data_IF_473134885546
#
_entry.id   IF_473134885546
#
_cell.length_a   1.000
_cell.length_b   1.000
_cell.length_c   1.000
_cell.angle_alpha   90.00
_cell.angle_beta   90.00
_cell.angle_gamma   90.00
#
_symmetry.space_group_name_H-M   'P 1'
#
loop_
_entity.id
_entity.type
_entity.pdbx_description
1 polymer ?
#
# COMPACT_ATOMS: atom_id res chain seq x y z
N UNK A 1 29.26 13.03 -10.51
CA UNK A 1 29.97 11.89 -10.76
C UNK A 1 30.82 11.72 -9.57
N UNK A 2 31.96 12.75 -9.36
CA UNK A 2 32.72 12.21 -7.77
C UNK A 2 31.95 12.27 -6.52
N UNK A 3 30.50 12.89 -6.48
CA UNK A 3 29.71 12.57 -4.97
C UNK A 3 28.68 11.15 -5.13
N UNK A 4 28.65 10.92 -6.09
CA UNK A 4 28.47 9.10 -6.03
C UNK A 4 28.98 8.53 -6.10
N UNK A 5 30.25 8.23 -6.66
CA UNK A 5 31.06 7.20 -6.01
C UNK A 5 31.53 7.48 -4.76
N UNK A 6 31.66 8.05 -4.44
CA UNK A 6 31.46 8.62 -2.69
C UNK A 6 30.69 7.97 -2.04
N UNK A 7 29.36 8.00 -2.24
CA UNK A 7 28.11 7.52 -1.44
C UNK A 7 27.66 5.99 -1.96
N UNK A 8 28.52 5.17 -2.88
CA UNK A 8 28.45 3.98 -2.64
C UNK A 8 29.64 3.56 -2.23
N UNK A 9 30.90 4.08 -2.05
CA UNK A 9 32.35 3.66 -1.41
C UNK A 9 31.74 3.87 -0.21
N UNK A 10 30.97 4.66 0.41
CA UNK A 10 30.31 4.59 2.12
C UNK A 10 29.30 3.83 2.34
N UNK A 11 28.64 2.90 1.05
CA UNK A 11 27.48 2.01 1.25
C UNK A 11 28.14 0.74 2.80
N UNK A 12 29.76 -0.03 2.08
CA UNK A 12 30.00 -0.96 3.27
C UNK A 12 30.01 -0.72 4.69
N UNK A 13 30.79 0.73 4.82
CA UNK A 13 30.52 1.39 6.30
C UNK A 13 29.12 1.67 7.01
N UNK A 14 28.12 1.99 6.45
CA UNK A 14 26.84 2.32 6.30
C UNK A 14 25.90 1.32 6.44
N UNK A 15 26.45 -0.14 5.86
CA UNK A 15 25.56 -1.04 6.42
C UNK A 15 25.91 -1.61 7.26
N UNK A 16 26.91 -1.81 7.67
CA UNK A 16 27.86 -2.69 8.51
C UNK A 16 27.79 -1.80 9.83
N UNK A 17 27.56 -1.09 9.92
CA UNK A 17 27.61 -0.22 11.21
C UNK A 17 26.29 0.20 11.69
N UNK A 18 24.79 -0.18 10.73
CA UNK A 18 23.49 -0.76 10.65
C UNK A 18 23.41 -2.18 11.26
N UNK A 19 23.19 -2.22 12.85
CA UNK A 19 22.70 -3.56 13.24
C UNK A 19 21.66 -4.55 12.76
N UNK A 20 20.66 -3.49 12.42
CA UNK A 20 19.19 -3.87 12.02
C UNK A 20 18.89 -4.43 10.89
N UNK A 21 19.64 -3.60 9.82
CA UNK A 21 20.05 -4.33 8.25
C UNK A 21 21.01 -5.13 8.32
N UNK A 22 22.33 -5.21 9.38
CA UNK A 22 22.64 -6.58 8.95
C UNK A 22 22.20 -7.49 9.60
N UNK A 23 21.57 -7.32 10.63
CA UNK A 23 20.78 -8.46 10.86
C UNK A 23 19.37 -8.94 9.73
N UNK A 24 18.97 -7.99 9.73
CA UNK A 24 17.95 -8.24 8.23
C UNK A 24 18.33 -9.16 6.85
N UNK A 25 19.70 -9.26 6.64
CA UNK A 25 20.40 -9.20 5.58
C UNK A 25 21.14 -10.62 5.99
N UNK A 26 20.92 -11.50 7.34
CA UNK A 26 21.57 -12.17 7.52
C UNK A 26 22.27 -13.77 6.67
N UNK A 27 20.42 -14.00 5.91
CA UNK A 27 20.98 -14.67 4.87
C UNK A 27 21.27 -15.00 3.42
N UNK A 28 21.50 -13.55 3.22
CA UNK A 28 21.84 -13.30 1.64
C UNK A 28 23.27 -13.14 1.49
N UNK A 29 24.12 -13.96 1.15
CA UNK A 29 25.55 -13.64 0.28
C UNK A 29 25.50 -13.73 -1.10
N UNK A 30 25.83 -12.55 -1.76
CA UNK A 30 25.55 -12.88 -3.19
C UNK A 30 26.75 -11.46 -4.02
N UNK A 31 26.91 -11.59 -4.78
CA UNK A 31 27.51 -10.74 -5.90
C UNK A 31 26.41 -9.82 -6.82
N UNK A 32 26.17 -8.27 -6.54
CA UNK A 32 25.31 -8.17 -7.36
C UNK A 32 25.96 -7.27 -8.28
N UNK A 33 25.47 -6.09 -9.35
CA UNK A 33 26.15 -5.03 -10.05
C UNK A 33 24.98 -3.76 -9.51
N UNK A 34 25.73 -2.99 -8.97
CA UNK A 34 25.16 -1.47 -9.48
C UNK A 34 25.25 -0.70 -10.25
N UNK A 35 24.83 -0.33 -11.69
CA UNK A 35 24.82 0.56 -12.45
C UNK A 35 24.79 2.25 -12.31
N UNK A 36 26.08 2.95 -12.51
CA UNK A 36 25.36 4.35 -12.60
C UNK A 36 25.91 5.18 -13.38
N UNK A 37 24.90 5.30 -14.15
CA UNK A 37 25.30 6.01 -15.67
C UNK A 37 25.53 4.92 -16.64
N UNK A 38 27.57 5.01 -16.87
CA UNK A 38 28.43 4.18 -17.36
C UNK A 38 29.31 3.45 -16.33
N UNK A 39 29.15 3.56 -15.14
CA UNK A 39 29.95 3.19 -13.96
C UNK A 39 29.26 2.39 -13.58
N UNK A 40 30.33 0.95 -13.60
CA UNK A 40 29.58 -0.39 -12.48
C UNK A 40 30.33 -0.35 -11.23
N UNK A 41 29.55 -0.86 -10.77
CA UNK A 41 29.98 -1.58 -8.93
C UNK A 41 29.55 -3.00 -8.98
N UNK A 42 30.72 -3.98 -8.59
CA UNK A 42 30.14 -4.90 -8.38
C UNK A 42 29.89 -4.93 -6.23
N UNK A 43 29.14 -5.17 -5.80
CA UNK A 43 28.61 -5.20 -4.60
C UNK A 43 28.69 -6.91 -3.97
N UNK A 44 29.62 -6.85 -3.07
CA UNK A 44 29.85 -8.54 -2.40
C UNK A 44 29.19 -8.23 -0.59
N UNK A 45 28.25 -8.60 -0.67
CA UNK A 45 27.24 -8.89 0.10
C UNK A 45 28.21 -10.57 1.24
N UNK A 46 28.30 -10.64 2.17
CA UNK A 46 28.28 -12.21 2.69
C UNK A 46 27.69 -11.94 3.99
N UNK A 47 26.50 -12.76 4.53
CA UNK A 47 25.66 -12.65 5.92
C UNK A 47 25.40 -11.26 6.34
N UNK A 48 24.33 -10.41 4.66
CA UNK A 48 24.01 -9.44 5.21
C UNK A 48 25.18 -7.98 5.11
N UNK A 49 26.51 -8.35 5.28
CA UNK A 49 27.33 -6.99 5.58
C UNK A 49 27.95 -6.93 4.08
N UNK A 50 28.19 -6.08 3.71
CA UNK A 50 29.15 -5.61 2.58
C UNK A 50 30.34 -5.95 2.96
N UNK A 51 31.30 -6.99 1.59
CA UNK A 51 32.42 -7.06 2.21
C UNK A 51 33.49 -6.55 1.81
N UNK A 52 32.61 -6.26 -0.28
CA UNK A 52 33.53 -5.58 -1.16
C UNK A 52 32.80 -4.48 -1.86
N UNK A 53 33.08 -3.21 -2.26
CA UNK A 53 32.48 -2.61 -3.66
C UNK A 53 34.02 -1.85 -4.54
N UNK A 54 33.47 -3.16 -5.52
CA UNK A 54 34.87 -3.12 -6.21
C UNK A 54 34.04 -2.45 -7.96
N UNK A 55 34.72 -1.20 -8.25
CA UNK A 55 34.48 -0.40 -9.63
C UNK A 55 34.74 -1.61 -10.89
N UNK A 56 34.17 -1.34 -11.71
CA UNK A 56 34.10 -2.46 -13.07
C UNK A 56 33.38 -1.81 -14.13
N UNK A 57 33.35 -2.82 -15.23
CA UNK A 57 33.00 -4.27 -14.89
C UNK A 57 34.39 -5.12 -15.23
N UNK A 58 34.68 -5.98 -14.11
CA UNK A 58 35.54 -6.80 -13.75
C UNK A 58 35.78 -8.05 -14.71
N UNK A 59 36.78 -8.17 -15.41
CA UNK A 59 36.39 -8.93 -16.57
C UNK A 59 36.54 -10.72 -16.06
N UNK A 60 35.80 -11.33 -16.47
CA UNK A 60 35.12 -12.44 -15.64
C UNK A 60 34.71 -12.86 -14.67
N UNK A 61 34.10 -11.33 -13.97
CA UNK A 61 33.74 -11.77 -12.45
C UNK A 61 32.16 -11.85 -12.97
N UNK A 62 31.43 -13.11 -12.27
CA UNK A 62 30.03 -13.39 -12.07
C UNK A 62 29.49 -12.68 -11.11
N UNK A 63 28.03 -12.30 -11.46
CA UNK A 63 27.20 -11.61 -10.41
C UNK A 63 25.76 -12.31 -10.62
N UNK A 64 24.90 -12.43 -9.74
CA UNK A 64 23.55 -12.68 -9.48
C UNK A 64 22.46 -11.77 -10.05
N UNK A 65 22.18 -11.06 -9.56
CA UNK A 65 21.29 -9.45 -10.94
C UNK A 65 22.27 -8.15 -10.40
N UNK A 66 21.61 -7.73 -11.10
CA UNK A 66 21.90 -6.28 -11.48
C UNK A 66 20.57 -5.11 -11.36
N UNK A 67 21.13 -3.73 -10.90
CA UNK A 67 20.14 -2.78 -10.95
C UNK A 67 20.67 -1.63 -11.11
N UNK A 68 20.08 -1.08 -12.43
CA UNK A 68 21.04 -0.02 -13.13
C UNK A 68 20.10 1.40 -13.68
N UNK A 69 20.32 2.44 -13.27
CA UNK A 69 19.67 3.69 -13.64
C UNK A 69 20.74 4.44 -14.33
N UNK A 70 20.50 5.87 -14.76
CA UNK A 70 21.20 6.56 -15.12
C UNK A 70 21.78 7.95 -14.19
N UNK A 71 23.24 8.08 -13.92
CA UNK A 71 23.71 9.08 -12.96
C UNK A 71 22.47 9.81 -12.42
N UNK A 72 21.76 11.12 -13.32
CA UNK A 72 20.26 12.05 -12.50
C UNK A 72 19.35 11.12 -11.84
N UNK A 73 19.24 9.98 -12.59
CA UNK A 73 18.39 9.35 -11.62
C UNK A 73 18.65 8.89 -10.32
N UNK A 74 19.58 8.51 -10.02
CA UNK A 74 20.58 7.75 -8.44
C UNK A 74 20.73 9.32 -7.80
N UNK A 75 21.00 10.37 -8.60
CA UNK A 75 21.33 11.71 -7.82
C UNK A 75 19.81 12.00 -7.27
N UNK A 76 19.05 11.57 -8.12
CA UNK A 76 17.63 12.15 -7.14
C UNK A 76 17.21 10.67 -5.97
N UNK A 77 17.06 9.53 -6.67
CA UNK A 77 17.36 8.79 -5.55
C UNK A 77 17.57 8.80 -3.92
N UNK A 78 19.08 9.36 -4.19
CA UNK A 78 19.81 9.61 -2.96
C UNK A 78 19.77 11.28 -2.09
N UNK A 79 18.49 11.88 -2.74
CA UNK A 79 18.52 13.01 -2.10
C UNK A 79 17.65 12.81 -0.46
N UNK A 80 17.52 13.33 0.53
CA UNK A 80 17.05 12.81 1.60
C UNK A 80 15.26 12.51 1.32
N UNK A 81 14.99 13.56 0.69
CA UNK A 81 13.46 12.90 0.18
C UNK A 81 13.27 13.69 -1.59
N UNK A 82 13.44 11.92 -2.07
CA UNK A 82 13.28 12.30 -3.22
C UNK A 82 12.16 12.41 -3.65
N UNK A 83 11.86 13.15 -5.16
CA UNK A 83 10.54 13.71 -5.45
C UNK A 83 9.68 12.07 -6.46
N UNK A 84 8.33 12.28 -6.19
CA UNK A 84 7.85 11.18 -6.41
C UNK A 84 8.62 10.51 -8.00
N UNK A 85 8.49 9.43 -8.06
CA UNK A 85 8.63 8.41 -9.34
C UNK A 85 10.36 7.63 -8.59
N UNK A 86 10.96 8.37 -8.12
CA UNK A 86 12.39 8.38 -7.66
C UNK A 86 12.85 8.20 -6.00
N UNK A 87 11.79 7.58 -5.13
CA UNK A 87 11.88 7.67 -3.88
C UNK A 87 12.19 5.92 -3.66
N UNK A 88 11.57 5.50 -4.62
CA UNK A 88 11.75 3.07 -4.49
C UNK A 88 12.52 3.23 -5.80
N UNK A 89 13.03 1.76 -5.75
CA UNK A 89 13.67 1.04 -6.62
C UNK A 89 12.52 0.82 -7.67
N UNK A 90 11.67 0.39 -7.31
CA UNK A 90 10.13 0.15 -7.92
C UNK A 90 9.24 1.49 -8.94
N UNK A 91 9.35 2.62 -8.11
CA UNK A 91 9.12 3.73 -8.57
C UNK A 91 9.51 3.76 -9.59
N UNK A 92 11.19 3.87 -10.05
CA UNK A 92 12.37 4.03 -10.70
C UNK A 92 11.97 2.85 -12.18
N UNK A 93 11.69 2.01 -11.65
CA UNK A 93 11.93 0.47 -12.52
C UNK A 93 10.35 1.38 -13.12
N UNK A 94 9.03 1.72 -12.56
CA UNK A 94 7.78 1.52 -13.58
C UNK A 94 7.61 2.71 -14.53
N UNK A 95 8.70 3.87 -14.16
CA UNK A 95 8.66 4.91 -14.88
C UNK A 95 9.96 4.87 -15.93
N UNK A 96 10.14 3.66 -16.20
CA UNK A 96 11.55 3.55 -16.54
C UNK A 96 13.20 4.30 -16.95
N UNK A 97 12.93 5.05 -15.41
CA UNK A 97 14.10 5.28 -15.34
C UNK A 97 15.15 4.30 -14.81
N UNK A 98 14.54 3.12 -13.96
CA UNK A 98 15.63 2.29 -13.78
C UNK A 98 15.34 0.62 -14.39
N UNK A 99 16.55 -0.48 -14.27
CA UNK A 99 16.18 -1.48 -14.73
C UNK A 99 16.83 -2.67 -13.53
N UNK A 100 16.23 -3.79 -13.71
CA UNK A 100 16.49 -4.45 -12.84
C UNK A 100 16.38 -5.91 -13.83
N UNK A 101 17.71 -6.51 -13.47
CA UNK A 101 18.22 -7.89 -14.28
C UNK A 101 18.66 -9.32 -13.75
N UNK A 102 18.67 -10.53 -14.18
CA UNK A 102 19.43 -11.43 -13.44
C UNK A 102 18.35 -12.68 -12.74
N UNK A 103 18.86 -12.97 -11.19
CA UNK A 103 18.14 -13.50 -10.60
C UNK A 103 17.12 -13.16 -10.01
N UNK A 104 15.66 -12.83 -10.18
CA UNK A 104 14.88 -12.37 -9.96
C UNK A 104 14.44 -12.94 -8.82
N UNK A 105 14.28 -13.70 -8.59
CA UNK A 105 13.70 -14.82 -7.25
C UNK A 105 14.96 -14.54 -6.27
N UNK A 106 15.94 -15.04 -6.00
CA UNK A 106 17.19 -14.08 -5.23
C UNK A 106 16.70 -12.58 -4.98
N UNK A 107 16.74 -11.57 -5.76
CA UNK A 107 16.52 -10.70 -5.37
C UNK A 107 15.01 -10.05 -4.75
N UNK A 108 14.07 -10.75 -5.35
CA UNK A 108 12.31 -10.68 -4.38
C UNK A 108 12.87 -11.01 -3.47
N UNK A 109 13.63 -12.43 -2.90
CA UNK A 109 13.32 -13.27 -1.57
C UNK A 109 14.28 -11.64 -0.74
N UNK A 110 14.88 -10.93 -0.89
CA UNK A 110 15.63 -10.30 -0.27
C UNK A 110 15.42 -8.78 -0.58
N UNK A 111 14.29 -8.74 -1.14
CA UNK A 111 13.98 -7.08 -2.25
C UNK A 111 13.96 -6.12 -0.59
N UNK A 112 13.32 -6.27 0.69
CA UNK A 112 13.30 -5.06 1.22
C UNK A 112 15.29 -4.84 1.72
N UNK A 113 15.59 -5.79 2.13
CA UNK A 113 16.69 -5.87 2.42
C UNK A 113 18.16 -5.23 1.29
N UNK A 114 17.55 -5.44 0.54
CA UNK A 114 18.15 -4.42 -0.92
C UNK A 114 17.93 -3.34 -0.97
N UNK A 115 16.63 -3.20 -0.97
CA UNK A 115 15.95 -1.36 -1.03
C UNK A 115 16.37 -0.65 0.12
N UNK A 116 16.12 -1.08 0.93
CA UNK A 116 17.02 -0.30 2.38
C UNK A 116 18.93 -0.20 2.48
N UNK A 117 19.46 -1.30 2.06
CA UNK A 117 21.05 -0.97 1.95
C UNK A 117 20.85 0.74 0.80
N UNK A 118 20.42 0.02 -0.17
CA UNK A 118 20.66 0.80 -1.28
C UNK A 118 20.26 2.59 -0.98
N UNK A 119 19.15 2.56 -0.17
CA UNK A 119 18.41 3.90 0.52
C UNK A 119 18.95 4.34 1.11
N UNK A 120 19.73 3.87 2.68
CA UNK A 120 20.87 4.01 3.65
C UNK A 120 21.99 5.77 3.31
N UNK A 121 22.13 6.15 1.94
CA UNK A 121 23.25 7.20 1.92
C UNK A 121 21.86 7.93 1.84
N UNK A 122 21.04 8.54 1.77
CA UNK A 122 19.71 9.25 2.64
C UNK A 122 20.44 9.67 3.68
N UNK A 123 20.81 10.53 3.94
CA UNK A 123 21.34 11.22 4.91
C UNK A 123 20.58 11.86 6.00
N UNK A 124 19.15 10.87 6.19
CA UNK A 124 17.93 11.18 7.16
C UNK A 124 18.92 11.05 8.45
N UNK A 125 18.53 12.23 9.36
CA UNK A 125 18.46 12.22 10.98
C UNK A 125 17.20 12.21 11.04
N UNK A 126 17.35 10.28 11.77
CA UNK A 126 15.97 10.24 12.49
C UNK A 126 15.66 11.62 13.45
N UNK A 127 14.19 11.86 13.25
CA UNK A 127 13.88 12.44 14.42
C UNK A 127 13.36 12.04 15.54
N UNK A 128 14.21 12.26 16.60
CA UNK A 128 14.33 11.73 17.71
C UNK A 128 13.09 11.38 18.31
N UNK A 129 12.21 10.75 18.80
CA UNK A 129 10.73 11.06 18.97
C UNK A 129 10.96 11.57 20.53
N UNK A 130 10.49 12.87 20.43
CA UNK A 130 10.26 12.98 22.41
C UNK A 130 9.96 11.68 23.41
N UNK A 131 10.24 11.36 23.91
CA UNK A 131 9.35 10.42 25.22
C UNK A 131 7.93 11.33 25.38
N UNK A 132 7.03 11.16 24.91
CA UNK A 132 5.54 11.68 25.58
C UNK A 132 5.55 11.18 26.18
N UNK A 133 4.24 11.70 27.74
CA UNK A 133 4.00 10.74 28.72
C UNK A 133 3.22 10.10 28.55
N UNK A 134 3.61 8.16 28.75
CA UNK A 134 2.83 6.95 28.34
C UNK A 134 1.56 7.36 29.64
N UNK A 135 0.11 7.71 28.64
CA UNK A 135 -0.82 7.32 29.74
C UNK A 135 -1.89 5.68 29.12
N UNK A 136 -2.18 5.32 29.95
CA UNK A 136 -2.53 3.82 29.99
C UNK A 136 -3.75 4.20 30.06
N UNK A 137 -4.50 3.63 28.83
CA UNK A 137 -5.85 3.85 28.52
C UNK A 137 -6.95 2.56 27.77
N UNK A 138 -7.78 2.27 27.40
CA UNK A 138 -8.62 1.62 26.81
C UNK A 138 -9.20 2.31 25.59
N UNK A 139 -8.78 2.64 24.11
CA UNK A 139 -9.33 2.73 23.26
C UNK A 139 -10.99 2.43 22.81
N UNK A 140 -11.45 3.33 22.59
CA UNK A 140 -13.20 3.34 22.25
C UNK A 140 -13.74 2.22 21.30
N UNK A 141 -12.73 1.82 20.44
CA UNK A 141 -12.76 0.53 19.74
C UNK A 141 -13.81 -0.81 19.88
N UNK A 142 -14.25 -1.36 19.08
CA UNK A 142 -15.24 -2.09 19.72
C UNK A 142 -15.34 -3.24 18.63
N UNK A 143 -14.80 -4.37 18.78
CA UNK A 143 -14.09 -5.46 17.77
C UNK A 143 -15.64 -6.96 17.81
N UNK A 144 -16.11 -7.12 17.12
CA UNK A 144 -17.39 -8.64 16.84
C UNK A 144 -17.31 -9.12 15.51
N UNK A 145 -17.93 -10.38 15.94
CA UNK A 145 -17.74 -11.05 14.90
C UNK A 145 -19.50 -11.34 14.00
N UNK A 146 -19.63 -11.31 13.19
CA UNK A 146 -20.87 -11.59 12.26
C UNK A 146 -21.06 -12.95 11.76
N UNK A 147 -21.98 -13.56 11.28
CA UNK A 147 -21.94 -14.89 9.94
C UNK A 147 -23.08 -14.05 9.11
N UNK A 148 -22.45 -14.40 7.67
CA UNK A 148 -23.29 -13.79 6.75
C UNK A 148 -23.50 -14.74 5.51
N UNK A 149 -23.98 -14.47 4.58
CA UNK A 149 -24.44 -15.27 3.43
C UNK A 149 -23.78 -14.74 2.41
N UNK A 150 -23.01 -14.80 1.73
CA UNK A 150 -22.08 -14.04 0.29
C UNK A 150 -22.54 -15.14 -0.87
N UNK A 151 -22.92 -14.93 -1.83
CA UNK A 151 -22.92 -16.07 -3.04
C UNK A 151 -23.64 -17.44 -2.30
N UNK A 152 -24.34 -17.29 -1.67
CA UNK A 152 -25.01 -18.94 -1.10
C UNK A 152 -23.88 -19.51 -0.15
N UNK A 153 -22.74 -18.80 0.01
CA UNK A 153 -21.47 -19.21 0.96
C UNK A 153 -21.43 -18.92 2.18
N UNK A 154 -21.30 -19.66 3.50
CA UNK A 154 -22.01 -18.93 4.64
C UNK A 154 -20.16 -17.97 4.59
N UNK A 155 -20.05 -17.14 5.69
CA UNK A 155 -18.90 -16.50 6.01
C UNK A 155 -19.06 -15.65 7.27
N UNK A 156 -17.75 -15.99 8.29
CA UNK A 156 -17.70 -15.39 9.57
C UNK A 156 -16.86 -14.64 9.44
N UNK A 157 -17.61 -13.06 9.83
CA UNK A 157 -16.65 -11.99 9.11
C UNK A 157 -16.57 -10.92 10.66
N UNK A 158 -15.41 -10.92 10.72
CA UNK A 158 -14.71 -10.06 11.92
C UNK A 158 -15.12 -8.34 11.50
N UNK A 159 -15.26 -7.51 12.30
CA UNK A 159 -16.05 -6.28 11.96
C UNK A 159 -15.62 -5.15 13.43
N UNK A 160 -15.23 -3.87 13.53
CA UNK A 160 -14.92 -3.18 14.18
C UNK A 160 -15.28 -2.08 14.06
N UNK A 161 -15.89 -1.19 14.52
CA UNK A 161 -16.40 0.40 15.15
C UNK A 161 -16.02 1.20 15.98
N UNK A 162 -15.92 2.52 15.93
CA UNK A 162 -16.16 3.19 16.53
C UNK A 162 -16.90 4.82 16.76
N UNK A 163 -17.72 5.04 17.60
CA UNK A 163 -18.42 6.33 17.20
C UNK A 163 -19.53 5.99 17.08
N UNK A 164 -20.41 7.83 16.69
CA UNK A 164 -21.98 7.48 16.08
C UNK A 164 -22.28 8.05 15.55
N UNK A 165 -23.16 8.64 14.78
CA UNK A 165 -23.63 9.45 13.84
C UNK A 165 -23.72 8.83 12.26
N UNK A 166 -22.98 9.48 11.36
CA UNK A 166 -23.44 9.22 9.59
C UNK A 166 -22.35 7.76 9.61
N UNK A 167 -23.14 6.53 8.72
CA UNK A 167 -22.12 5.48 9.19
C UNK A 167 -20.57 5.40 8.28
N UNK A 168 -19.17 5.33 8.38
CA UNK A 168 -18.76 5.49 7.14
C UNK A 168 -18.15 3.86 7.48
N UNK A 169 -18.06 3.24 6.50
CA UNK A 169 -17.83 2.20 6.37
C UNK A 169 -16.33 2.19 5.14
N UNK A 170 -15.35 1.60 5.66
CA UNK A 170 -13.78 1.54 5.60
C UNK A 170 -13.47 0.55 5.10
N UNK A 171 -12.66 -0.09 3.51
CA UNK A 171 -12.50 -1.11 2.86
C UNK A 171 -10.94 -1.01 2.77
N UNK A 172 -10.20 -2.09 3.48
CA UNK A 172 -8.71 -2.26 3.67
C UNK A 172 -8.10 -2.33 1.95
N UNK A 173 -6.77 -2.15 1.61
CA UNK A 173 -5.99 -2.48 1.29
C UNK A 173 -5.79 -3.71 0.71
N UNK A 174 -5.20 -4.55 -0.62
CA UNK A 174 -5.07 -5.86 -0.99
C UNK A 174 -3.99 -6.23 -0.01
N UNK A 175 -4.03 -7.83 0.79
CA UNK A 175 -3.32 -8.15 1.33
C UNK A 175 -3.08 -7.68 3.04
N UNK A 176 -4.19 -6.68 3.54
CA UNK A 176 -3.98 -5.92 4.71
C UNK A 176 -5.77 -6.44 5.62
N UNK A 177 -5.77 -5.70 6.33
CA UNK A 177 -7.27 -5.82 7.32
C UNK A 177 -8.02 -4.88 7.45
N UNK A 178 -8.41 -4.69 8.44
CA UNK A 178 -9.21 -3.68 9.33
C UNK A 178 -8.12 -2.48 10.36
N UNK A 179 -7.37 -2.85 10.65
CA UNK A 179 -6.25 -2.49 11.45
C UNK A 179 -5.74 -1.31 10.78
N UNK A 180 -5.80 -1.03 9.33
CA UNK A 180 -5.30 0.20 8.81
C UNK A 180 -6.03 1.35 9.55
N UNK A 181 -7.35 1.36 9.73
CA UNK A 181 -7.94 2.56 9.81
C UNK A 181 -8.30 2.66 11.38
N UNK A 182 -7.22 1.67 12.23
CA UNK A 182 -7.10 2.40 13.85
C UNK A 182 -7.33 3.43 14.06
N UNK A 183 -6.59 4.23 13.47
CA UNK A 183 -6.17 6.07 13.38
C UNK A 183 -7.03 6.89 13.60
N UNK A 184 -8.55 6.00 12.63
CA UNK A 184 -9.62 6.99 12.19
C UNK A 184 -10.58 6.51 13.19
N UNK A 185 -10.59 5.22 14.25
CA UNK A 185 -11.60 4.72 15.15
C UNK A 185 -11.06 5.31 16.19
N UNK A 186 -9.69 6.03 16.37
CA UNK A 186 -9.12 6.31 17.64
C UNK A 186 -8.96 7.89 17.97
N UNK A 187 -9.82 8.62 16.71
CA UNK A 187 -10.34 9.97 16.85
C UNK A 187 -11.37 10.34 16.83
N UNK A 188 -11.29 10.82 18.00
CA UNK A 188 -12.64 11.50 18.56
C UNK A 188 -13.12 12.39 17.94
N UNK A 189 -12.56 13.44 17.09
CA UNK A 189 -12.89 14.55 16.53
C UNK A 189 -13.91 13.88 15.47
N UNK A 190 -13.12 12.95 14.87
CA UNK A 190 -14.19 12.03 13.46
C UNK A 190 -15.51 11.05 14.25
N UNK A 191 -14.61 10.19 15.24
CA UNK A 191 -15.78 9.25 15.79
C UNK A 191 -17.19 10.02 16.66
N UNK A 192 -16.95 11.52 17.06
CA UNK A 192 -18.32 11.96 17.41
C UNK A 192 -19.32 12.46 16.43
N UNK A 193 -18.91 12.31 15.04
CA UNK A 193 -19.82 12.68 13.85
C UNK A 193 -19.92 11.49 12.90
N UNK A 194 -19.37 10.79 13.04
CA UNK A 194 -19.21 9.53 12.09
C UNK A 194 -19.18 8.38 13.21
N UNK A 195 -19.99 7.32 12.72
CA UNK A 195 -19.66 5.88 13.09
C UNK A 195 -19.10 5.02 12.08
N UNK A 196 -17.69 5.16 12.17
CA UNK A 196 -16.39 4.48 11.79
C UNK A 196 -16.41 3.15 12.13
N UNK A 197 -16.44 2.23 10.78
CA UNK A 197 -16.90 0.97 10.63
C UNK A 197 -15.69 0.61 9.56
N UNK A 198 -15.28 -0.70 9.89
CA UNK A 198 -14.05 -1.60 9.19
C UNK A 198 -14.69 -2.87 9.24
N UNK A 199 -14.06 -4.00 8.11
CA UNK A 199 -14.47 -5.11 8.53
C UNK A 199 -13.36 -6.15 7.64
N UNK A 200 -13.15 -7.20 8.01
CA UNK A 200 -11.70 -7.80 7.49
C UNK A 200 -12.49 -8.67 6.62
N UNK A 201 -12.46 -7.92 5.01
CA UNK A 201 -12.63 -9.59 4.24
C UNK A 201 -12.55 -10.86 4.58
N UNK A 202 -13.39 -11.71 3.53
CA UNK A 202 -13.18 -13.33 3.98
C UNK A 202 -11.43 -13.84 4.13
N UNK A 203 -11.35 -14.27 4.66
CA UNK A 203 -9.82 -14.75 4.46
C UNK A 203 -8.65 -14.10 5.19
N UNK A 204 -8.75 -12.53 5.29
CA UNK A 204 -8.19 -11.26 6.13
C UNK A 204 -8.20 -11.27 7.90
N UNK A 205 -7.55 -10.62 7.99
CA UNK A 205 -7.49 -10.40 9.84
C UNK A 205 -7.40 -11.87 10.82
N UNK A 206 -8.97 -11.01 11.04
CA UNK A 206 -9.44 -12.14 12.27
C UNK A 206 -10.95 -12.59 11.41
N UNK A 207 -10.98 -12.22 9.92
CA UNK A 207 -11.93 -13.08 9.30
C UNK A 207 -11.58 -14.59 8.91
N UNK A 208 -11.28 -15.73 9.10
CA UNK A 208 -10.82 -16.87 8.69
C UNK A 208 -11.47 -17.16 7.75
N UNK A 209 -10.79 -17.89 6.67
CA UNK A 209 -11.26 -18.72 5.38
C UNK A 209 -11.92 -19.40 6.00
N UNK A 210 -13.40 -19.68 4.49
CA UNK A 210 -14.88 -20.19 4.71
C UNK A 210 -14.50 -21.71 5.15
N UNK A 211 -15.51 -22.74 5.57
CA UNK A 211 -15.66 -23.82 5.48
C UNK A 211 -14.74 -24.47 4.54
N UNK A 212 -14.05 -25.87 4.29
CA UNK A 212 -13.76 -26.11 3.06
C UNK A 212 -12.38 -25.86 2.17
N UNK A 213 -12.29 -24.29 2.85
CA UNK A 213 -11.16 -23.96 1.57
C UNK A 213 -9.57 -24.57 1.86
N UNK A 214 -9.61 -25.75 2.17
CA UNK A 214 -7.94 -26.46 1.98
C UNK A 214 -7.64 -26.40 0.74
N UNK A 215 -8.41 -26.76 -0.22
CA UNK A 215 -8.23 -27.03 -1.76
C UNK A 215 -8.20 -25.94 -2.35
N UNK A 216 -8.54 -24.39 -2.28
CA UNK A 216 -9.37 -23.85 -2.83
C UNK A 216 -7.94 -22.21 -2.44
N UNK A 217 -7.48 -21.93 -3.61
CA UNK A 217 -7.15 -20.56 -3.66
C UNK A 217 -8.07 -19.69 -3.63
N UNK A 218 -8.00 -18.42 -2.66
CA UNK A 218 -8.53 -17.51 -2.66
C UNK A 218 -8.18 -16.43 -3.95
N UNK A 219 -9.26 -16.10 -4.43
CA UNK A 219 -9.48 -14.86 -5.38
C UNK A 219 -10.40 -14.02 -5.29
N UNK A 220 -10.18 -12.81 -5.67
CA UNK A 220 -11.45 -11.99 -4.93
C UNK A 220 -11.60 -11.38 -6.47
N UNK A 221 -13.03 -11.28 -6.59
CA UNK A 221 -13.99 -10.98 -7.88
C UNK A 221 -14.62 -9.65 -7.33
N UNK A 222 -15.00 -8.91 -8.74
CA UNK A 222 -15.71 -7.64 -8.60
C UNK A 222 -17.33 -7.82 -7.44
N UNK A 223 -17.68 -8.99 -8.27
CA UNK A 223 -19.04 -9.19 -7.57
C UNK A 223 -18.98 -10.14 -6.23
N UNK A 224 -18.05 -11.08 -5.69
CA UNK A 224 -17.64 -11.24 -4.58
C UNK A 224 -17.51 -9.79 -3.34
N UNK A 225 -16.70 -8.65 -3.75
CA UNK A 225 -16.28 -7.78 -3.58
C UNK A 225 -17.85 -7.14 -2.84
N UNK A 226 -18.17 -6.63 -3.97
CA UNK A 226 -19.46 -6.09 -4.07
C UNK A 226 -20.69 -6.66 -3.23
N UNK A 227 -20.46 -7.59 -2.84
CA UNK A 227 -21.60 -8.32 -2.63
C UNK A 227 -21.45 -8.71 -1.06
N UNK A 228 -19.94 -8.97 -0.37
CA UNK A 228 -19.86 -8.73 0.81
C UNK A 228 -20.03 -7.58 1.28
N UNK A 229 -19.67 -6.41 0.57
CA UNK A 229 -19.41 -4.87 1.32
C UNK A 229 -21.02 -4.83 1.52
N UNK A 230 -22.31 -4.98 0.72
CA UNK A 230 -23.82 -4.61 0.82
C UNK A 230 -24.14 -5.98 1.74
N UNK A 231 -23.75 -7.14 1.64
CA UNK A 231 -24.10 -7.67 2.81
C UNK A 231 -23.76 -7.45 4.41
N UNK A 232 -22.32 -6.78 4.28
CA UNK A 232 -22.11 -6.38 5.78
C UNK A 232 -22.96 -4.94 6.06
N UNK A 233 -22.82 -4.12 5.23
CA UNK A 233 -23.81 -3.15 4.98
C UNK A 233 -25.40 -3.24 5.81
N UNK A 234 -25.97 -4.29 4.92
CA UNK A 234 -27.32 -4.88 5.44
C UNK A 234 -27.50 -5.70 6.30
N UNK A 235 -26.70 -6.44 7.33
CA UNK A 235 -26.12 -7.52 8.33
C UNK A 235 -26.16 -6.26 9.59
N UNK A 236 -25.76 -5.33 9.30
CA UNK A 236 -25.68 -4.05 10.09
C UNK A 236 -26.73 -3.10 10.10
N UNK A 237 -27.38 -3.27 9.41
CA UNK A 237 -28.62 -2.49 8.85
C UNK A 237 -28.61 -0.67 8.68
N UNK A 238 -27.33 -0.93 7.65
CA UNK A 238 -26.79 0.37 7.74
C UNK A 238 -28.22 1.22 6.63
N UNK A 239 -28.26 2.79 6.81
CA UNK A 239 -29.04 3.08 5.90
C UNK A 239 -28.09 3.71 5.06
N UNK A 240 -27.66 3.98 3.79
CA UNK A 240 -26.91 4.80 2.96
C UNK A 240 -25.68 4.94 3.61
N UNK A 241 -24.49 4.40 4.00
CA UNK A 241 -23.52 4.49 4.87
C UNK A 241 -23.01 5.09 3.58
N UNK A 242 -21.35 6.14 3.83
CA UNK A 242 -20.42 6.64 2.94
C UNK A 242 -19.31 5.23 3.04
N UNK A 243 -19.23 4.83 1.68
CA UNK A 243 -18.47 3.69 1.75
C UNK A 243 -17.11 4.64 1.15
N UNK A 244 -16.12 4.84 1.97
CA UNK A 244 -14.69 4.91 1.47
C UNK A 244 -13.33 3.54 1.72
N UNK A 245 -12.69 3.66 0.75
CA UNK A 245 -11.85 2.61 0.55
C UNK A 245 -10.66 3.13 0.03
N UNK A 246 -9.21 2.10 0.22
CA UNK A 246 -8.29 1.91 -0.41
C UNK A 246 -7.78 1.00 -1.22
N UNK A 247 -7.04 1.65 -2.57
CA UNK A 247 -6.61 0.74 -3.48
C UNK A 247 -7.34 0.05 -4.35
N UNK A 248 -7.29 -1.48 -3.64
CA UNK A 248 -8.76 -2.13 -4.59
C UNK A 248 -9.94 -1.79 -3.53
N UNK A 249 -10.37 -1.28 -2.21
CA UNK A 249 -11.46 -0.70 -1.74
C UNK A 249 -11.13 0.81 -2.32
N UNK A 250 -10.60 1.48 -2.86
CA UNK A 250 -10.69 2.65 -3.78
C UNK A 250 -10.85 2.76 -4.95
N UNK A 251 -10.76 1.60 -5.57
CA UNK A 251 -11.35 0.92 -6.81
C UNK A 251 -12.85 0.46 -6.96
N UNK A 252 -13.36 -0.53 -5.76
CA UNK A 252 -14.86 -1.33 -5.84
C UNK A 252 -15.76 -0.05 -5.90
N UNK A 253 -15.28 1.29 -4.85
CA UNK A 253 -16.49 1.63 -4.49
C UNK A 253 -16.92 2.86 -5.94
N UNK A 254 -16.16 2.79 -7.08
CA UNK A 254 -16.46 3.28 -8.32
C UNK A 254 -17.52 2.34 -8.80
N UNK A 255 -17.19 0.96 -8.96
CA UNK A 255 -18.46 0.49 -9.20
C UNK A 255 -19.68 0.16 -8.46
N UNK A 256 -19.58 0.29 -7.11
CA UNK A 256 -20.46 0.61 -5.88
C UNK A 256 -21.58 1.69 -6.54
N UNK A 257 -20.57 3.06 -6.84
CA UNK A 257 -21.56 4.15 -7.01
C UNK A 257 -22.14 4.16 -8.30
N UNK A 258 -21.81 3.14 -9.15
CA UNK A 258 -22.27 3.09 -10.61
C UNK A 258 -23.76 2.09 -10.75
N UNK A 259 -23.62 0.84 -9.75
CA UNK A 259 -24.69 -0.08 -9.71
C UNK A 259 -25.49 0.55 -9.20
N UNK A 260 -25.58 0.89 -7.57
CA UNK A 260 -26.30 0.84 -6.53
C UNK A 260 -26.29 2.65 -6.01
N UNK A 261 -26.16 3.25 -6.68
CA UNK A 261 -25.86 4.74 -6.23
C UNK A 261 -26.97 5.38 -4.91
N UNK A 262 -28.18 4.63 -5.16
CA UNK A 262 -29.47 4.56 -4.27
C UNK A 262 -29.07 4.21 -2.81
N UNK A 263 -28.08 2.97 -2.59
CA UNK A 263 -27.74 2.41 -1.08
C UNK A 263 -26.65 3.02 -0.51
N UNK A 264 -25.78 3.95 -0.91
CA UNK A 264 -24.62 4.51 -0.46
C UNK A 264 -24.88 6.39 -0.48
N UNK A 265 -24.85 6.91 0.70
CA UNK A 265 -24.89 8.87 0.48
C UNK A 265 -23.70 9.18 0.20
N UNK A 266 -22.60 8.37 -0.28
CA UNK A 266 -21.30 9.03 -0.81
C UNK A 266 -20.55 7.89 -0.66
N UNK A 267 -19.68 8.03 -1.53
CA UNK A 267 -18.40 7.25 -2.07
C UNK A 267 -16.74 8.30 -2.00
N UNK A 268 -15.70 7.90 -1.14
CA UNK A 268 -14.81 8.08 -1.30
C UNK A 268 -13.62 7.27 -1.58
N UNK A 269 -13.19 7.13 -2.60
CA UNK A 269 -11.99 6.65 -3.64
C UNK A 269 -10.30 6.93 -2.88
N UNK A 270 -9.78 6.60 -1.81
CA UNK A 270 -8.37 6.62 -1.57
C UNK A 270 -8.05 5.50 -2.81
N UNK A 271 -7.06 6.25 -3.44
CA UNK A 271 -5.72 5.56 -4.42
C UNK A 271 -6.41 4.85 -5.18
N UNK A 272 -7.48 5.15 -5.80
CA UNK A 272 -8.61 4.44 -6.54
C UNK A 272 -8.40 5.32 -7.74
N UNK A 273 -8.74 4.06 -9.18
CA UNK A 273 -8.79 4.71 -10.38
C UNK A 273 -9.30 3.32 -10.93
N UNK A 274 -9.95 4.02 -12.09
CA UNK A 274 -10.81 2.71 -12.89
C UNK A 274 -10.05 1.44 -13.50
N UNK A 275 -8.68 1.59 -14.26
CA UNK A 275 -8.03 0.65 -14.34
C UNK A 275 -6.89 0.58 -13.82
N UNK A 276 -5.39 0.02 -13.49
CA UNK A 276 -4.41 -0.37 -13.52
C UNK A 276 -3.65 -1.31 -14.28
N UNK A 277 -2.72 -0.84 -15.13
CA UNK A 277 -1.62 -1.85 -16.22
C UNK A 277 -1.15 -2.74 -14.98
N UNK A 278 -0.93 -4.62 -14.92
CA UNK A 278 -0.01 -5.06 -14.60
C UNK A 278 1.19 -4.75 -14.62
N UNK A 279 2.04 -4.68 -14.21
CA UNK A 279 3.64 -4.49 -14.98
C UNK A 279 4.65 -5.53 -14.02
N UNK A 280 3.84 -6.02 -12.89
CA UNK A 280 4.94 -7.29 -12.54
C UNK A 280 4.26 -8.92 -12.23
N UNK A 281 5.05 -9.94 -12.35
CA UNK A 281 4.67 -11.37 -12.19
C UNK A 281 4.07 -11.31 -10.48
N UNK A 282 3.02 -11.57 -10.16
CA UNK A 282 2.55 -12.32 -9.06
C UNK A 282 2.75 -13.30 -8.58
N UNK A 283 3.38 -14.40 -9.36
CA UNK A 283 3.24 -15.92 -8.95
C UNK A 283 4.40 -16.03 -8.16
N UNK A 284 5.19 -14.93 -7.27
CA UNK A 284 6.17 -14.81 -6.84
C UNK A 284 5.00 -14.61 -5.23
N UNK A 285 3.88 -13.78 -4.88
CA UNK A 285 3.26 -13.97 -3.83
C UNK A 285 3.02 -15.15 -3.19
N UNK A 286 2.85 -16.47 -3.74
CA UNK A 286 2.44 -17.42 -3.19
C UNK A 286 3.42 -18.47 -3.25
N UNK A 287 4.22 -18.43 -3.33
CA UNK A 287 4.71 -19.71 -3.31
C UNK A 287 6.07 -20.05 -2.04
N UNK A 288 5.76 -21.67 -1.62
CA UNK A 288 6.53 -22.40 -0.58
C UNK A 288 8.17 -21.81 -0.29
N UNK A 289 8.66 -21.28 -1.36
CA UNK A 289 10.29 -21.02 -1.41
C UNK A 289 10.54 -19.59 -1.62
N UNK A 290 9.53 -18.81 -1.04
CA UNK A 290 9.33 -17.10 -0.83
C UNK A 290 8.78 -17.03 0.43
N UNK A 291 8.79 -16.11 1.75
CA UNK A 291 8.02 -15.54 2.38
C UNK A 291 7.45 -14.93 2.10
N UNK A 292 6.05 -15.09 1.58
CA UNK A 292 4.94 -14.17 0.76
C UNK A 292 4.73 -12.72 1.72
N UNK A 293 4.34 -12.90 3.05
CA UNK A 293 4.48 -11.89 3.95
C UNK A 293 6.04 -10.79 3.70
N UNK A 294 6.78 -11.33 4.61
CA UNK A 294 7.89 -10.40 3.84
C UNK A 294 7.78 -9.86 2.51
N UNK A 295 8.04 -10.55 1.13
CA UNK A 295 7.97 -10.13 -0.06
C UNK A 295 6.59 -9.12 -0.22
N UNK A 296 5.37 -9.94 0.21
CA UNK A 296 4.32 -7.78 0.18
C UNK A 296 4.92 -7.21 0.85
N UNK A 297 5.43 -7.10 2.34
CA UNK A 297 5.97 -5.87 2.87
C UNK A 297 7.02 -5.14 2.26
N UNK A 298 7.80 -5.84 1.58
CA UNK A 298 8.54 -5.31 0.77
C UNK A 298 8.31 -4.62 -0.42
N UNK A 299 7.44 -4.92 -1.26
CA UNK A 299 6.35 -4.64 -2.60
C UNK A 299 5.93 -3.51 -1.90
N UNK A 300 4.86 -3.44 -1.04
CA UNK A 300 4.44 -2.08 -0.34
C UNK A 300 5.69 -0.99 0.04
N UNK A 301 6.50 -1.27 0.25
CA UNK A 301 7.83 -0.34 1.25
C UNK A 301 7.98 0.38 0.38
N UNK A 302 7.72 0.70 -0.41
CA UNK A 302 8.07 1.72 -1.51
C UNK A 302 7.21 3.08 -2.27
N UNK A 303 5.60 2.08 -1.46
CA UNK A 303 4.47 3.02 -1.62
C UNK A 303 3.90 3.77 -0.50
N UNK A 304 4.96 3.89 0.43
CA UNK A 304 4.85 4.62 1.33
C UNK A 304 5.92 5.94 1.53
N UNK A 305 5.24 7.28 1.77
CA UNK A 305 6.01 8.20 1.47
C UNK A 305 6.94 8.65 2.22
N UNK A 306 8.37 8.70 1.81
CA UNK A 306 9.42 8.84 2.07
C UNK A 306 9.61 9.94 3.69
N UNK A 307 8.31 10.89 3.63
CA UNK A 307 7.77 12.14 4.80
C UNK A 307 7.02 11.18 5.59
N UNK A 308 6.57 9.74 5.85
CA UNK A 308 5.99 9.34 6.87
C UNK A 308 6.74 9.09 8.29
N UNK A 309 6.33 9.62 8.72
CA UNK A 309 6.77 8.84 10.77
C UNK A 309 7.33 7.90 10.28
N UNK A 310 8.33 7.06 11.24
CA UNK A 310 8.90 5.78 10.90
C UNK A 310 7.76 4.91 11.55
N UNK A 311 7.35 4.79 12.51
CA UNK A 311 6.03 4.00 13.72
C UNK A 311 5.54 4.01 12.63
N UNK A 312 4.52 4.71 12.45
CA UNK A 312 3.46 4.57 10.96
C UNK A 312 3.39 3.65 10.17
N UNK A 313 5.34 3.88 9.57
CA UNK A 313 5.87 3.07 8.46
C UNK A 313 5.91 1.76 8.85
N UNK A 314 6.26 1.47 10.15
CA UNK A 314 6.60 -0.06 10.58
C UNK A 314 5.30 -0.76 10.62
N UNK A 315 3.73 0.13 11.32
CA UNK A 315 2.90 -0.25 11.66
C UNK A 315 1.84 -0.95 10.44
N UNK A 316 2.38 0.33 9.47
CA UNK A 316 1.36 -0.04 7.79
C UNK A 316 1.89 -1.53 7.49
N UNK A 317 3.67 -1.26 7.36
CA UNK A 317 4.24 -2.57 7.29
C UNK A 317 3.91 -3.98 7.71
N UNK A 318 3.84 -3.82 9.15
CA UNK A 318 3.43 -4.98 9.94
C UNK A 318 2.07 -6.07 9.38
N UNK A 319 0.91 -4.91 8.82
CA UNK A 319 -0.27 -5.65 8.48
C UNK A 319 0.12 -6.46 7.06
N UNK A 320 0.89 -6.22 6.37
CA UNK A 320 1.42 -7.27 5.36
C UNK A 320 2.24 -8.27 5.80
N UNK A 321 2.84 -7.82 6.71
CA UNK A 321 3.77 -9.37 7.33
C UNK A 321 2.97 -10.06 8.07
N UNK A 322 2.01 -9.71 8.77
CA UNK A 322 1.05 -10.39 9.10
C UNK A 322 0.06 -10.84 8.64
N UNK A 323 0.32 -10.67 6.73
CA UNK A 323 -1.11 -10.94 5.83
C UNK A 323 -0.64 -13.20 5.81
N UNK A 324 -2.12 -13.58 5.40
CA UNK A 324 -2.01 -14.90 5.22
C UNK A 324 -1.39 -15.08 4.16
N UNK A 325 -0.87 -16.75 3.76
CA UNK A 325 -0.26 -16.78 2.62
C UNK A 325 -1.37 -16.97 1.89
N UNK A 326 -0.72 -16.41 0.68
CA UNK A 326 -1.87 -15.97 -0.97
C UNK A 326 -2.90 -15.35 -1.36
N UNK A 327 -2.78 -14.70 0.23
CA UNK A 327 -3.96 -13.61 0.70
C UNK A 327 -4.19 -12.14 -0.77
N UNK A 328 -2.60 -11.23 -0.45
CA UNK A 328 -2.25 -10.20 -1.33
C UNK A 328 -2.17 -10.67 -2.48
N UNK A 329 -2.17 -11.43 -3.30
CA UNK A 329 -1.88 -12.43 -4.73
C UNK A 329 -3.55 -12.49 -5.12
N UNK A 330 -4.56 -13.05 -4.06
CA UNK A 330 -6.14 -13.19 -4.51
C UNK A 330 -6.46 -12.09 -4.58
N UNK A 331 -6.43 -11.07 -3.86
CA UNK A 331 -6.96 -9.87 -3.91
C UNK A 331 -6.36 -8.93 -4.89
N UNK A 332 -4.87 -9.33 -5.49
CA UNK A 332 -4.60 -8.48 -6.84
C UNK A 332 -5.50 -9.45 -7.57
N UNK A 333 -6.00 -10.32 -7.98
CA UNK A 333 -6.99 -11.12 -8.95
C UNK A 333 -7.95 -9.92 -9.44
N UNK A 334 -8.74 -9.11 -8.56
CA UNK A 334 -9.96 -7.92 -8.44
C UNK A 334 -8.85 -6.97 -9.10
N UNK A 335 -7.85 -6.76 -8.14
CA UNK A 335 -7.50 -5.37 -8.91
C UNK A 335 -6.41 -5.40 -10.32
N UNK A 336 -6.06 -6.29 -11.06
CA UNK A 336 -5.64 -6.52 -12.00
C UNK A 336 -5.65 -7.18 -13.11
N UNK A 337 -6.95 -7.95 -12.56
CA UNK A 337 -7.74 -9.12 -13.98
C UNK A 337 -8.88 -8.90 -14.22
N UNK A 338 -9.59 -8.70 -12.98
CA UNK A 338 -11.11 -8.79 -12.84
C UNK A 338 -11.92 -7.32 -13.15
N UNK A 339 -11.05 -6.72 -12.37
CA UNK A 339 -11.79 -5.29 -12.50
C UNK A 339 -11.18 -4.45 -13.82
N UNK A 340 -12.42 -3.85 -14.29
CA UNK A 340 -11.89 -2.99 -15.43
C UNK A 340 -12.83 -2.20 -15.73
N UNK A 341 -12.92 -0.60 -15.16
CA UNK A 341 -14.26 0.08 -15.23
C UNK A 341 -13.94 1.33 -15.97
N UNK A 342 -13.10 1.29 -17.12
CA UNK A 342 -12.84 2.35 -17.88
C UNK A 342 -13.89 2.65 -18.37
N UNK A 343 -14.50 1.94 -19.14
CA UNK A 343 -15.79 1.79 -19.78
C UNK A 343 -16.78 2.03 -18.87
N UNK A 344 -17.13 1.96 -18.03
CA UNK A 344 -18.35 1.82 -16.74
C UNK A 344 -18.25 3.38 -16.16
N UNK A 345 -17.13 3.92 -15.97
CA UNK A 345 -16.95 5.17 -15.21
C UNK A 345 -17.61 6.33 -15.16
N UNK A 346 -18.31 6.27 -16.90
CA UNK A 346 -18.83 8.16 -17.40
C UNK A 346 -20.15 7.21 -17.32
N UNK A 347 -20.65 6.22 -17.33
CA UNK A 347 -22.10 6.17 -16.11
C UNK A 347 -22.38 6.45 -14.76
N UNK A 348 -21.70 6.55 -14.11
CA UNK A 348 -21.54 7.28 -12.66
C UNK A 348 -22.13 8.25 -12.53
N UNK A 349 -23.91 8.77 -11.60
CA UNK A 349 -24.76 9.83 -11.61
C UNK A 349 -24.38 10.13 -10.09
N UNK A 350 -23.15 11.00 -10.35
CA UNK A 350 -22.85 11.58 -9.19
C UNK A 350 -23.86 12.77 -8.39
N UNK A 351 -24.95 12.86 -9.01
CA UNK A 351 -26.14 13.60 -8.48
C UNK A 351 -26.92 12.40 -6.83
N UNK A 352 -26.84 11.35 -7.35
CA UNK A 352 -27.31 10.03 -6.89
C UNK A 352 -26.50 9.56 -5.43
N UNK A 353 -24.75 9.51 -5.76
CA UNK A 353 -24.71 9.37 -5.45
C UNK A 353 -22.88 10.01 -5.35
N UNK A 354 -22.11 11.09 -4.84
CA UNK A 354 -21.36 11.67 -4.61
C UNK A 354 -20.04 11.34 -4.81
N UNK A 355 -18.99 11.59 -5.52
CA UNK A 355 -17.65 10.48 -5.58
C UNK A 355 -16.42 12.01 -5.34
N UNK A 356 -15.88 11.04 -4.46
CA UNK A 356 -14.72 12.04 -3.91
C UNK A 356 -13.36 10.88 -4.34
N UNK A 357 -12.52 11.65 -4.53
CA UNK A 357 -11.12 10.85 -5.10
C UNK A 357 -9.40 11.38 -4.51
N UNK A 358 -9.04 10.61 -3.57
CA UNK A 358 -8.32 11.07 -3.49
C UNK A 358 -6.67 10.26 -3.43
N UNK A 359 -5.66 10.70 -3.63
CA UNK A 359 -4.20 10.19 -4.09
C UNK A 359 -3.40 10.98 -3.74
N UNK A 360 -2.41 10.17 -2.48
CA UNK A 360 -0.98 10.68 -2.73
C UNK A 360 -0.25 10.81 -3.24
N UNK A 361 0.81 11.96 -3.57
CA UNK A 361 1.48 12.10 -4.63
C UNK A 361 2.74 10.97 -5.06
N UNK A 362 2.81 10.64 -3.63
CA UNK A 362 3.87 9.66 -4.37
C UNK A 362 3.52 7.87 -4.40
N UNK A 363 2.15 7.66 -4.28
CA UNK A 363 1.65 6.89 -5.44
C UNK A 363 2.09 6.10 -6.40
N UNK A 364 3.05 5.53 -7.01
CA UNK A 364 3.37 4.43 -7.74
C UNK A 364 2.86 3.62 -8.28
N UNK A 365 1.96 3.01 -7.27
CA UNK A 365 0.46 2.10 -7.48
C UNK A 365 -0.64 2.12 -8.53
N UNK A 366 -1.29 3.77 -7.87
CA UNK A 366 -2.16 4.41 -8.58
C UNK A 366 -1.28 5.73 -8.79
N UNK A 367 -0.97 6.22 -9.86
CA UNK A 367 -0.51 7.36 -9.76
C UNK A 367 -1.72 8.74 -9.84
N UNK A 368 -1.13 9.85 -9.52
CA UNK A 368 -1.86 10.73 -9.24
C UNK A 368 -2.58 11.05 -11.19
N UNK A 369 -1.79 10.86 -11.81
CA UNK A 369 -1.63 10.52 -13.15
C UNK A 369 -3.20 9.13 -13.67
N UNK A 370 -3.31 8.59 -13.02
CA UNK A 370 -4.42 7.46 -12.73
C UNK A 370 -5.79 8.41 -12.74
N UNK A 371 -5.55 8.52 -11.31
CA UNK A 371 -6.98 9.45 -10.32
C UNK A 371 -7.58 10.06 -11.43
N UNK A 372 -6.47 11.28 -11.68
CA UNK A 372 -6.87 12.70 -12.62
C UNK A 372 -7.48 11.64 -13.70
N UNK A 373 -7.06 11.12 -14.48
CA UNK A 373 -7.74 10.39 -15.72
C UNK A 373 -9.08 9.87 -15.18
N UNK A 374 -8.79 9.13 -13.97
CA UNK A 374 -10.57 8.31 -13.98
C UNK A 374 -11.24 9.76 -13.62
N UNK A 375 -11.15 10.74 -12.56
CA UNK A 375 -12.01 11.95 -12.63
C UNK A 375 -12.63 12.31 -13.67
N UNK A 376 -11.66 12.82 -14.49
CA UNK A 376 -12.01 13.50 -15.82
C UNK A 376 -13.37 12.65 -16.63
N UNK A 377 -13.22 11.52 -16.26
CA UNK A 377 -14.26 10.72 -16.95
C UNK A 377 -15.72 10.57 -16.94
N UNK A 378 -16.06 10.63 -14.61
CA UNK A 378 -16.83 11.06 -13.66
C UNK A 378 -17.11 12.47 -13.88
N UNK A 379 -18.28 12.98 -14.37
CA UNK A 379 -19.01 14.16 -14.28
C UNK A 379 -19.28 14.43 -12.90
N UNK A 380 -18.57 15.28 -12.33
CA UNK A 380 -18.82 15.96 -10.87
C UNK A 380 -17.97 15.48 -9.63
N UNK A 381 -17.13 14.40 -10.33
CA UNK A 381 -16.62 13.95 -9.38
C UNK A 381 -15.45 14.89 -8.78
N UNK A 382 -15.37 14.83 -7.41
CA UNK A 382 -14.28 15.61 -7.07
C UNK A 382 -12.87 14.91 -6.59
N UNK A 383 -11.56 15.55 -6.63
CA UNK A 383 -10.63 14.85 -6.71
C UNK A 383 -9.29 15.73 -6.41
N UNK A 384 -8.53 15.44 -5.26
CA UNK A 384 -7.30 15.82 -4.30
C UNK A 384 -6.31 14.88 -4.74
N UNK A 385 -5.17 15.40 -5.33
CA UNK A 385 -4.08 15.05 -4.58
C UNK A 385 -3.14 15.56 -3.33
N UNK A 386 -2.76 14.40 -2.98
CA UNK A 386 -2.36 14.46 -1.43
C UNK A 386 -0.79 14.61 -1.58
N UNK A 387 -0.56 15.92 -1.38
CA UNK A 387 1.31 16.29 -1.27
C UNK A 387 1.73 15.41 0.24
N UNK A 388 3.13 14.95 0.14
CA UNK A 388 3.72 14.15 0.84
C UNK A 388 3.28 13.05 1.34
N UNK A 389 2.02 12.56 0.76
CA UNK A 389 1.36 11.05 1.32
C UNK A 389 1.72 10.31 -0.02
N UNK A 390 1.49 8.67 0.53
CA UNK A 390 1.91 7.78 -0.37
C UNK A 390 0.34 6.95 -0.75
N UNK A 391 0.30 5.68 -0.85
CA UNK A 391 -0.44 4.49 -0.85
C UNK A 391 -1.15 4.53 0.02
N UNK A 392 -0.88 4.62 1.43
CA UNK A 392 -1.76 4.34 2.88
C UNK A 392 -1.97 5.70 3.35
N UNK A 393 -2.85 6.67 2.95
CA UNK A 393 -2.64 8.12 3.91
C UNK A 393 -3.35 7.57 4.60
N UNK A 394 -4.22 6.83 5.71
CA UNK A 394 -4.65 6.50 6.67
C UNK A 394 -4.24 5.49 7.63
N UNK A 395 -2.86 5.49 7.18
CA UNK A 395 -2.06 4.10 8.19
C UNK A 395 -0.60 5.05 8.22
N UNK A 396 0.20 5.42 7.37
CA UNK A 396 1.48 5.88 6.89
C UNK A 396 1.65 7.25 7.33
N UNK A 397 0.61 7.90 7.56
CA UNK A 397 0.36 9.11 8.14
C UNK A 397 -0.58 10.04 8.88
N UNK A 398 -1.46 9.69 9.55
CA UNK A 398 -3.18 9.54 9.83
C UNK A 398 -3.14 11.19 10.38
N UNK A 399 -2.15 11.55 10.69
CA UNK A 399 -2.51 13.03 10.99
C UNK A 399 -2.36 14.16 10.19
N UNK A 400 -1.56 13.54 8.62
CA UNK A 400 -1.68 14.65 7.55
C UNK A 400 -2.89 14.28 6.80
N UNK A 401 -3.04 12.90 6.65
CA UNK A 401 -4.75 12.44 6.11
C UNK A 401 -5.87 13.20 6.21
N UNK A 402 -5.78 13.70 7.46
CA UNK A 402 -6.85 14.30 8.39
C UNK A 402 -7.08 15.81 7.55
N UNK A 403 -6.04 16.42 7.27
CA UNK A 403 -6.30 17.65 6.77
C UNK A 403 -6.78 18.06 5.13
N UNK A 404 -6.89 16.44 4.56
CA UNK A 404 -7.30 16.60 3.07
C UNK A 404 -8.65 15.40 3.38
N UNK A 405 -8.78 14.19 4.63
CA UNK A 405 -10.12 13.75 4.77
C UNK A 405 -10.95 14.88 5.40
N UNK A 406 -10.92 15.30 6.35
CA UNK A 406 -12.26 16.36 7.11
C UNK A 406 -12.97 17.29 5.98
N UNK A 407 -12.47 18.06 4.75
CA UNK A 407 -13.02 18.93 4.11
C UNK A 407 -14.20 18.61 3.31
N UNK A 408 -13.78 16.94 3.27
CA UNK A 408 -14.66 15.61 2.18
C UNK A 408 -16.00 15.14 3.15
N UNK A 409 -15.33 14.89 4.29
CA UNK A 409 -16.44 15.24 5.90
C UNK A 409 -17.44 15.64 5.77
N UNK A 410 -16.57 16.84 6.09
CA UNK A 410 -17.81 18.32 5.80
C UNK A 410 -18.71 18.47 5.15
N UNK A 411 -18.00 18.26 3.44
CA UNK A 411 -18.82 18.38 2.57
C UNK A 411 -20.07 17.32 3.05
N UNK A 412 -19.87 15.42 2.90
CA UNK A 412 -20.88 14.99 3.48
C UNK A 412 -21.70 14.98 4.43
N UNK A 413 -21.35 15.50 5.24
CA UNK A 413 -22.79 15.70 6.48
C UNK A 413 -23.40 16.98 6.07
N UNK A 414 -23.02 17.83 4.50
CA UNK A 414 -23.91 18.74 4.47
C UNK A 414 -25.31 18.19 3.32
N UNK A 415 -24.33 17.22 2.58
CA UNK A 415 -25.71 16.79 2.24
C UNK A 415 -26.91 15.75 2.32
N UNK A 416 -27.94 16.41 1.68
CA UNK A 416 -29.31 15.98 2.11
C UNK A 416 -29.20 14.23 2.25
N UNK A 417 -30.04 14.02 2.95
CA UNK A 417 -30.77 12.34 3.17
C UNK A 417 -31.51 11.66 2.27
#
# INVERSE_FOLDING_TARGET
MRGLENLIKQLAKLVNENELIVWSGRFLSVDFLLGIGNDFFHVLIDKGRVIEVVEGPVLMRPYKFSIRASSDAWTEFWKPFPKPGYHDLFAMVKDGNATIEGDLKLFLTHLRYIKEILALPRNEKSETSSEEDFVEYIEPVIGRYMNINVEGRSYRIYWEEAGEGIPLVCLHTAGADGQQFRHLMSDEALTNRFRVITFDMPWHGKSLPPKGFQLEEYRLTTKLYSETIRSVCRALNLNQPVIMGCSMGGRIVLHLARHWPEEFKAVIGLEGSDHQTPWYDRAWLHRPDIHGGETSAALVSGLIAPTSPSEARWETLWGYLASGPGIFKGDLNFYRVDSDYRDIVTEIDTKKCPVFLLTGEYDFSCSPDDTLRTSSKIKGSEVKIMENLGHFPMSENPMLFKDYLNPVLERIEQLDN
#
